data_IF_932873587124
#
_entry.id   IF_932873587124
#
_cell.length_a   1.000
_cell.length_b   1.000
_cell.length_c   1.000
_cell.angle_alpha   90.00
_cell.angle_beta   90.00
_cell.angle_gamma   90.00
#
_symmetry.space_group_name_H-M   'P 1'
#
loop_
_entity.id
_entity.type
_entity.pdbx_description
1 polymer ?
#
# COMPACT_ATOMS: atom_id res chain seq x y z
N UNK A 1 0.12 3.51 -19.37
CA UNK A 1 0.17 2.34 -19.28
C UNK A 1 0.87 1.95 -17.51
N UNK A 2 0.31 0.83 -16.79
CA UNK A 2 0.65 0.71 -15.36
C UNK A 2 2.16 0.77 -15.58
N UNK A 3 2.78 0.37 -14.67
CA UNK A 3 4.98 0.39 -14.51
C UNK A 3 5.33 -0.06 -12.82
N UNK A 4 5.64 -1.44 -12.97
CA UNK A 4 6.38 -2.07 -12.01
C UNK A 4 7.68 -1.22 -11.14
N UNK A 5 7.68 -1.14 -9.88
CA UNK A 5 8.67 -0.02 -9.61
C UNK A 5 9.17 -1.07 -8.32
N UNK A 6 10.71 -1.06 -7.94
CA UNK A 6 11.20 -1.89 -6.78
C UNK A 6 10.73 -1.00 -5.95
N UNK A 7 10.99 -1.54 -4.37
CA UNK A 7 10.12 -0.97 -3.20
C UNK A 7 11.72 0.34 -3.27
N UNK A 8 12.68 -0.19 -3.74
CA UNK A 8 14.06 1.03 -3.26
C UNK A 8 13.07 2.25 -4.07
N UNK A 9 12.52 2.18 -5.37
CA UNK A 9 11.86 3.01 -5.91
C UNK A 9 10.81 3.89 -5.88
N UNK A 10 10.04 2.78 -5.05
CA UNK A 10 8.68 3.61 -4.20
C UNK A 10 9.58 4.54 -2.52
N UNK A 11 10.13 4.08 -1.89
CA UNK A 11 10.50 4.90 -1.25
C UNK A 11 11.37 6.24 -1.78
N UNK A 12 12.33 5.81 -2.39
CA UNK A 12 12.90 7.00 -3.50
C UNK A 12 11.41 8.21 -3.87
N UNK A 13 10.33 7.40 -3.91
CA UNK A 13 9.69 8.34 -4.05
C UNK A 13 9.05 9.21 -3.35
N UNK A 14 8.32 8.33 -1.93
CA UNK A 14 7.47 8.56 -0.87
C UNK A 14 8.61 8.17 0.24
N UNK A 15 9.42 8.98 0.93
CA UNK A 15 10.10 8.31 2.10
C UNK A 15 9.47 7.53 3.18
N UNK A 16 8.28 7.94 3.28
CA UNK A 16 7.23 7.14 4.55
C UNK A 16 7.23 5.67 3.72
N UNK A 17 7.24 5.37 3.06
CA UNK A 17 6.98 3.89 2.78
C UNK A 17 8.38 2.46 3.19
N UNK A 18 9.45 3.49 4.30
CA UNK A 18 10.56 2.92 4.65
C UNK A 18 10.34 2.49 6.06
N UNK A 19 9.21 3.06 6.76
CA UNK A 19 8.47 2.15 8.28
C UNK A 19 7.82 1.28 7.11
N UNK A 20 8.26 0.47 6.36
CA UNK A 20 7.18 -0.90 5.65
C UNK A 20 8.02 -2.22 6.54
N UNK A 21 7.27 -3.34 6.48
CA UNK A 21 8.40 -4.62 7.11
C UNK A 21 8.74 -4.89 5.81
N UNK A 22 10.05 -5.57 5.91
CA UNK A 22 11.11 -5.79 4.99
C UNK A 22 11.16 -7.21 5.06
N UNK A 23 10.09 -7.65 5.76
CA UNK A 23 10.47 -9.07 5.85
C UNK A 23 9.06 -9.64 4.60
N UNK A 24 8.23 -9.15 4.22
CA UNK A 24 7.47 -9.01 3.06
C UNK A 24 7.59 -8.80 1.63
N UNK A 25 7.30 -9.25 0.91
CA UNK A 25 7.43 -8.82 -0.56
C UNK A 25 6.61 -7.59 -1.21
N UNK A 26 6.89 -7.00 -1.18
CA UNK A 26 6.19 -5.52 -1.84
C UNK A 26 6.39 -5.20 -2.94
N UNK A 27 5.21 -5.74 -4.25
CA UNK A 27 4.65 -5.45 -5.38
C UNK A 27 4.35 -3.90 -5.56
N UNK A 28 5.00 -2.68 -6.23
CA UNK A 28 4.73 -1.70 -6.66
C UNK A 28 4.43 -1.05 -7.79
N UNK A 29 3.30 -0.58 -8.20
CA UNK A 29 2.58 -0.19 -9.67
C UNK A 29 2.40 1.10 -9.58
N UNK A 30 3.38 1.51 -10.63
CA UNK A 30 2.68 3.39 -10.99
C UNK A 30 1.80 3.24 -11.97
N UNK A 31 0.95 3.65 -11.38
CA UNK A 31 -0.68 3.53 -12.27
C UNK A 31 -0.71 5.33 -12.81
N UNK A 32 -0.60 5.56 -14.20
CA UNK A 32 -0.73 6.55 -14.29
C UNK A 32 -2.25 6.74 -15.00
N UNK A 33 -2.91 6.90 -13.81
CA UNK A 33 -4.60 7.08 -14.27
C UNK A 33 -4.25 8.53 -13.74
N UNK A 34 -5.26 9.47 -14.55
CA UNK A 34 -4.97 11.32 -14.27
C UNK A 34 -5.69 11.16 -12.90
N UNK A 35 -5.06 12.43 -12.99
CA UNK A 35 -5.20 13.25 -11.33
C UNK A 35 -6.07 13.39 -10.83
N UNK A 36 -7.51 12.71 -10.90
CA UNK A 36 -9.17 12.90 -10.61
C UNK A 36 -9.26 11.60 -10.45
N UNK A 37 -8.82 10.61 -11.10
CA UNK A 37 -9.60 9.27 -11.28
C UNK A 37 -8.25 8.40 -10.19
N UNK A 38 -7.63 7.88 -9.89
CA UNK A 38 -6.50 6.86 -9.24
C UNK A 38 -5.32 7.42 -8.79
N UNK A 39 -5.25 6.26 -7.65
CA UNK A 39 -3.60 6.31 -7.01
C UNK A 39 -2.55 6.36 -7.97
N UNK A 40 -1.95 7.28 -7.72
CA UNK A 40 -1.00 7.54 -8.82
C UNK A 40 0.42 6.18 -7.92
N UNK A 41 0.12 5.67 -6.75
CA UNK A 41 1.21 4.62 -6.72
C UNK A 41 0.32 3.62 -5.88
N UNK A 42 0.56 2.14 -6.38
CA UNK A 42 -0.20 0.98 -5.42
C UNK A 42 0.76 0.13 -5.18
N UNK A 43 0.93 -0.30 -3.91
CA UNK A 43 1.52 -1.08 -3.58
C UNK A 43 0.84 -2.25 -2.41
N UNK A 44 1.69 -3.47 -3.13
CA UNK A 44 0.96 -4.53 -2.53
C UNK A 44 1.33 -5.66 -1.61
N UNK A 45 1.27 -6.38 -1.06
CA UNK A 45 1.97 -7.66 -0.42
C UNK A 45 0.58 -8.71 -0.66
N UNK A 46 0.98 -9.94 -0.18
CA UNK A 46 0.69 -11.29 0.28
C UNK A 46 1.18 -11.58 1.72
N UNK A 47 -0.16 -12.08 2.28
CA UNK A 47 0.06 -12.55 3.79
C UNK A 47 -0.81 -13.55 3.51
N UNK A 48 -0.05 -14.95 4.14
CA UNK A 48 -0.14 -16.40 4.33
C UNK A 48 -0.77 -16.79 3.14
N UNK A 49 -0.90 -16.30 2.15
CA UNK A 49 -1.15 -16.93 0.38
C UNK A 49 -2.66 -16.57 0.29
N UNK A 50 -3.17 -15.94 1.00
CA UNK A 50 -5.02 -15.79 1.24
C UNK A 50 -5.37 -14.15 1.00
N UNK A 51 -4.37 -13.85 2.53
CA UNK A 51 -4.88 -12.28 2.62
C UNK A 51 -3.88 -11.20 2.00
N UNK A 52 -4.19 -9.86 1.76
CA UNK A 52 -3.06 -9.27 1.48
C UNK A 52 -3.21 -8.14 2.11
N UNK A 53 -2.01 -7.10 1.81
CA UNK A 53 -2.28 -5.47 2.39
C UNK A 53 -2.26 -4.76 1.32
N UNK A 54 -2.54 -4.00 0.90
CA UNK A 54 -2.83 -3.08 -0.07
C UNK A 54 -2.69 -1.35 0.42
N UNK A 55 -1.45 -0.82 -0.47
CA UNK A 55 -1.52 0.70 0.18
C UNK A 55 -1.52 1.41 -1.69
N UNK A 56 -2.43 2.12 -1.20
CA UNK A 56 -2.57 3.02 -2.15
C UNK A 56 -2.48 4.47 -2.09
N UNK A 57 -1.39 5.21 -2.62
CA UNK A 57 -1.47 7.21 -2.38
C UNK A 57 -1.56 7.52 -4.01
N UNK A 58 -2.67 8.47 -3.54
CA UNK A 58 -3.46 8.98 -4.35
C UNK A 58 -2.56 10.79 -3.77
N UNK A 59 -3.09 12.02 -4.82
CA UNK A 59 -2.73 13.24 -4.67
C UNK A 59 -2.50 13.60 -3.27
N UNK A 60 -3.93 14.10 -2.55
CA UNK A 60 -4.13 14.35 -1.34
C UNK A 60 -4.10 13.32 0.16
N UNK A 61 -4.25 12.15 -0.44
CA UNK A 61 -4.29 11.35 0.69
C UNK A 61 -4.01 9.92 0.25
N UNK A 62 -3.34 9.20 1.42
CA UNK A 62 -3.58 7.75 1.22
C UNK A 62 -4.13 6.39 1.55
N UNK A 63 -4.35 5.16 1.08
CA UNK A 63 -4.96 4.31 2.01
C UNK A 63 -4.76 3.19 2.57
N UNK A 64 -4.55 2.38 3.12
CA UNK A 64 -4.30 1.27 3.47
C UNK A 64 -5.81 0.17 3.65
N UNK A 65 -5.38 -1.07 3.18
CA UNK A 65 -6.16 -2.03 3.48
C UNK A 65 -5.61 -3.17 3.51
N UNK A 66 -6.58 -4.21 4.50
CA UNK A 66 -6.77 -5.37 4.59
C UNK A 66 -7.48 -6.16 2.98
N UNK A 67 -6.96 -6.74 2.10
CA UNK A 67 -7.59 -7.16 0.90
C UNK A 67 -7.76 -9.07 1.66
N UNK A 68 -8.99 -8.89 2.16
CA UNK A 68 -9.20 -10.44 2.32
C UNK A 68 -9.84 -11.18 1.06
N UNK A 69 -10.52 -12.44 0.70
CA UNK A 69 -11.29 -12.83 -0.19
C UNK A 69 -12.82 -13.47 0.77
N UNK A 70 -12.82 -13.13 1.74
CA UNK A 70 -14.04 -13.44 2.61
C UNK A 70 -14.53 -12.22 3.32
N UNK A 71 -14.19 -11.05 3.39
CA UNK A 71 -14.77 -10.50 4.79
C UNK A 71 -14.85 -8.89 4.00
N UNK A 72 -15.31 -8.14 5.05
CA UNK A 72 -15.74 -6.47 5.23
C UNK A 72 -14.02 -5.86 5.16
N UNK A 73 -12.96 -5.71 4.24
CA UNK A 73 -11.87 -5.33 4.24
C UNK A 73 -11.85 -4.04 5.14
N UNK A 74 -10.30 -4.63 6.43
CA UNK A 74 -10.13 -3.49 7.08
C UNK A 74 -9.72 -2.57 6.57
N UNK A 75 -10.17 -1.07 6.01
CA UNK A 75 -9.19 0.39 5.74
C UNK A 75 -9.37 1.58 6.77
N UNK A 76 -8.07 1.85 6.17
CA UNK A 76 -7.85 3.36 6.81
C UNK A 76 -7.42 4.63 5.89
N UNK A 77 -8.05 5.44 5.89
CA UNK A 77 -7.92 6.31 4.90
C UNK A 77 -7.48 7.91 5.29
N UNK A 78 -6.52 8.21 5.26
CA UNK A 78 -5.29 9.27 5.72
C UNK A 78 -4.22 10.02 4.65
N UNK A 79 -3.80 10.74 6.20
CA UNK A 79 -2.42 10.93 5.09
C UNK A 79 -1.77 9.66 5.18
N UNK A 80 -0.36 10.01 4.03
CA UNK A 80 0.46 8.45 4.00
C UNK A 80 1.11 7.85 5.23
N UNK A 81 1.73 8.86 6.14
CA UNK A 81 2.34 8.08 7.51
C UNK A 81 1.25 7.31 8.12
N UNK A 82 0.01 7.75 8.07
CA UNK A 82 -1.02 6.90 8.90
C UNK A 82 -1.67 5.65 8.06
N UNK A 83 -1.30 6.09 6.84
CA UNK A 83 -1.16 4.66 6.07
C UNK A 83 -0.39 3.53 5.93
N UNK A 84 0.61 4.26 5.68
CA UNK A 84 1.88 3.10 6.19
C UNK A 84 1.80 2.39 7.56
N UNK A 85 1.77 3.11 8.71
CA UNK A 85 1.79 2.76 10.03
C UNK A 85 0.25 1.03 10.43
N UNK A 86 -0.23 1.96 9.93
CA UNK A 86 -1.70 0.80 9.62
C UNK A 86 -1.44 -0.16 8.85
N UNK A 87 -0.90 0.28 7.92
CA UNK A 87 -0.49 -1.27 6.88
C UNK A 87 0.87 -2.41 7.34
N UNK A 88 1.80 -1.92 8.40
CA UNK A 88 2.59 -2.36 8.86
C UNK A 88 1.44 -3.13 9.45
N UNK A 89 0.93 -2.54 10.79
CA UNK A 89 0.24 -2.75 11.93
C UNK A 89 -0.75 -4.41 11.23
N UNK A 90 -1.65 -4.51 10.20
CA UNK A 90 -2.28 -5.40 9.52
C UNK A 90 -1.43 -6.64 9.13
N UNK A 91 -0.49 -5.91 8.74
CA UNK A 91 0.66 -7.27 8.37
C UNK A 91 1.29 -7.79 10.02
N UNK A 92 1.74 -7.61 10.70
CA UNK A 92 1.82 -7.91 11.85
C UNK A 92 0.39 -8.16 12.83
N UNK A 93 -0.58 -8.39 12.50
CA UNK A 93 -1.43 -8.89 13.17
C UNK A 93 -1.87 -7.94 14.35
N UNK A 94 -1.90 -6.80 14.29
CA UNK A 94 -1.56 -6.25 15.75
C UNK A 94 -2.71 -4.83 15.92
N UNK A 95 -4.01 -5.34 14.69
CA UNK A 95 -4.92 -4.40 14.16
C UNK A 95 -6.49 -5.18 14.67
#
# INVERSE_FOLDING_TARGET
MTRLISHADAVARYPALDALPTHVDWRWEVRPLGPRCGAELWGSTVVDGTRGVGIFIYRDHAKAIRIDQGGYPAQVTGTLPIAVDTAAKLLDGRL
#
